data_IF_876839675520
#
_entry.id   IF_876839675520
#
_cell.length_a   1.000
_cell.length_b   1.000
_cell.length_c   1.000
_cell.angle_alpha   90.00
_cell.angle_beta   90.00
_cell.angle_gamma   90.00
#
_symmetry.space_group_name_H-M   'P 1'
#
loop_
_entity.id
_entity.type
_entity.pdbx_description
1 polymer ?
#
# COMPACT_ATOMS: atom_id res chain seq x y z
N UNK A 1 1.58 -8.47 -4.52
CA UNK A 1 3.06 -7.79 -4.17
C UNK A 1 2.54 -7.00 -3.10
N UNK A 2 3.31 -6.72 -1.84
CA UNK A 2 3.56 -5.64 -0.93
C UNK A 2 3.80 -4.26 -1.30
N UNK A 3 2.87 -2.92 -1.29
CA UNK A 3 3.01 -1.69 -2.51
C UNK A 3 3.55 -0.70 -1.03
N UNK A 4 2.79 -0.45 0.05
CA UNK A 4 3.53 0.51 0.91
C UNK A 4 2.85 -0.38 2.62
N UNK A 5 4.06 0.39 3.05
CA UNK A 5 4.41 -0.03 4.45
C UNK A 5 3.90 0.79 5.94
N UNK A 6 3.22 1.30 6.46
CA UNK A 6 3.91 1.95 7.74
C UNK A 6 4.25 1.69 8.64
N UNK A 7 5.25 1.34 9.35
CA UNK A 7 5.57 0.34 11.00
C UNK A 7 6.28 1.14 11.76
N UNK A 8 6.45 0.68 13.16
CA UNK A 8 7.01 1.24 13.97
C UNK A 8 8.17 0.08 14.28
N UNK A 9 9.18 -0.04 13.82
CA UNK A 9 10.63 -0.76 13.98
C UNK A 9 11.52 -0.20 15.99
N UNK A 10 11.79 -1.62 16.04
CA UNK A 10 13.07 -1.01 17.49
C UNK A 10 14.33 -1.27 16.64
N UNK A 11 14.84 0.19 17.08
CA UNK A 11 15.54 0.90 16.81
C UNK A 11 16.18 2.26 16.98
N UNK A 12 17.54 1.75 17.87
CA UNK A 12 18.15 2.92 18.68
C UNK A 12 18.77 3.58 17.28
N UNK A 13 19.00 4.95 17.63
CA UNK A 13 18.93 6.19 16.65
C UNK A 13 19.25 7.63 17.60
N UNK A 14 19.96 8.19 16.47
CA UNK A 14 20.40 9.73 17.08
C UNK A 14 19.22 10.61 16.73
N UNK A 15 17.97 11.29 17.45
CA UNK A 15 16.61 11.61 17.31
C UNK A 15 16.78 12.85 16.49
N UNK A 16 17.75 13.98 16.90
CA UNK A 16 18.04 14.98 16.11
C UNK A 16 18.65 14.75 15.08
N UNK A 17 18.88 13.80 14.52
CA UNK A 17 19.00 13.36 12.47
C UNK A 17 17.75 13.13 12.19
N UNK A 18 16.86 12.29 12.73
CA UNK A 18 15.18 11.90 12.28
C UNK A 18 13.97 13.32 12.53
N UNK A 19 15.11 14.63 12.51
CA UNK A 19 14.35 15.47 12.42
C UNK A 19 14.09 16.48 11.21
N UNK A 20 13.39 17.18 10.47
CA UNK A 20 13.31 17.57 9.21
C UNK A 20 13.03 19.04 9.48
N UNK A 21 13.01 19.30 10.50
CA UNK A 21 12.23 21.22 11.06
C UNK A 21 10.77 20.50 12.17
N UNK A 22 10.64 22.02 12.07
CA UNK A 22 9.44 22.01 13.05
C UNK A 22 8.29 22.67 12.86
N UNK A 23 7.24 22.26 13.12
CA UNK A 23 5.99 23.68 13.06
C UNK A 23 5.53 23.89 14.32
N UNK A 24 5.23 25.28 14.87
CA UNK A 24 4.98 25.21 16.11
C UNK A 24 3.76 26.31 16.08
N UNK A 25 2.42 25.85 16.95
CA UNK A 25 1.73 27.39 17.11
C UNK A 25 2.22 28.16 18.14
N UNK A 26 1.77 29.41 18.05
CA UNK A 26 1.98 30.57 19.28
C UNK A 26 0.44 31.20 19.24
N UNK A 27 0.15 31.53 20.56
CA UNK A 27 -1.08 31.91 21.20
C UNK A 27 -0.85 33.34 21.00
N UNK A 28 -1.76 34.56 21.08
CA UNK A 28 -1.80 35.54 20.88
C UNK A 28 -0.48 36.37 21.57
N UNK A 29 -0.01 36.13 22.57
CA UNK A 29 1.04 36.12 23.24
C UNK A 29 2.29 35.84 23.76
N UNK A 30 2.58 34.89 22.35
CA UNK A 30 3.79 34.59 22.33
C UNK A 30 4.03 33.24 22.80
N UNK A 31 3.02 32.95 23.38
CA UNK A 31 3.62 31.56 23.80
C UNK A 31 3.39 30.03 22.70
N UNK A 32 4.16 29.31 22.74
CA UNK A 32 3.99 28.07 22.62
C UNK A 32 2.74 26.80 22.96
N UNK A 33 2.13 26.73 21.78
CA UNK A 33 0.73 26.19 22.55
C UNK A 33 1.24 24.32 21.95
N UNK A 34 1.65 23.89 20.90
CA UNK A 34 1.65 23.19 20.53
C UNK A 34 3.30 23.38 19.66
N UNK A 35 4.05 22.05 19.06
CA UNK A 35 4.58 21.51 18.16
C UNK A 35 5.27 20.24 17.64
N UNK A 36 4.87 20.18 16.13
CA UNK A 36 4.74 18.96 15.16
C UNK A 36 6.17 18.95 14.71
N UNK A 37 7.05 18.14 14.97
CA UNK A 37 8.09 17.95 13.76
C UNK A 37 8.07 17.28 12.61
N UNK A 38 8.22 17.63 11.60
CA UNK A 38 8.31 17.24 10.13
C UNK A 38 9.27 15.80 10.47
N UNK A 39 8.56 14.92 9.62
CA UNK A 39 8.93 13.54 8.61
C UNK A 39 10.33 14.12 8.05
N UNK A 40 11.16 13.29 8.36
CA UNK A 40 12.42 13.01 7.20
C UNK A 40 11.80 12.23 6.34
N UNK A 41 12.63 12.97 5.39
CA UNK A 41 12.21 11.99 4.03
C UNK A 41 13.47 11.82 3.19
N UNK A 42 13.39 10.27 2.79
CA UNK A 42 14.80 9.36 2.53
C UNK A 42 14.42 9.00 1.29
N UNK A 43 15.15 9.61 0.91
CA UNK A 43 15.50 9.66 -0.83
C UNK A 43 16.14 8.28 -1.64
N UNK A 44 15.28 6.96 -1.45
CA UNK A 44 16.16 6.00 -2.11
C UNK A 44 16.92 6.23 -3.93
N UNK A 45 17.50 5.31 -3.85
CA UNK A 45 18.34 5.47 -5.44
C UNK A 45 18.14 5.78 -6.24
N UNK A 46 16.39 5.69 -6.76
CA UNK A 46 15.72 5.91 -7.84
C UNK A 46 14.61 6.95 -7.60
N UNK A 47 14.86 8.22 -6.49
CA UNK A 47 14.09 9.23 -6.41
C UNK A 47 12.59 8.80 -5.48
N UNK A 48 12.62 7.72 -4.91
CA UNK A 48 11.39 6.92 -3.96
C UNK A 48 11.63 7.84 -2.93
N UNK A 49 10.83 8.30 -2.27
CA UNK A 49 10.75 8.96 -0.62
C UNK A 49 9.94 8.11 -0.14
N UNK A 50 10.64 7.36 0.97
CA UNK A 50 10.25 7.01 2.22
C UNK A 50 9.87 7.89 3.20
N UNK A 51 9.36 8.07 4.41
CA UNK A 51 9.57 9.01 5.44
C UNK A 51 9.30 8.50 6.89
N UNK A 52 10.77 8.93 7.63
CA UNK A 52 11.00 8.34 8.79
C UNK A 52 11.12 9.20 9.39
N UNK A 53 10.73 9.06 11.22
CA UNK A 53 11.01 10.10 12.02
C UNK A 53 11.33 8.96 13.47
N UNK A 54 11.90 9.79 14.42
CA UNK A 54 11.76 9.10 15.61
C UNK A 54 10.87 8.86 16.61
N UNK A 55 10.18 7.99 16.76
CA UNK A 55 8.95 7.14 17.56
C UNK A 55 8.52 7.49 19.11
N UNK A 56 9.82 7.08 19.40
CA UNK A 56 10.88 7.16 21.00
C UNK A 56 12.05 7.24 20.67
N UNK A 57 12.65 6.89 21.87
CA UNK A 57 14.04 7.06 21.86
C UNK A 57 15.09 5.85 21.60
N UNK A 58 13.81 4.83 21.55
CA UNK A 58 14.69 3.28 20.91
C UNK A 58 13.53 2.54 19.73
N UNK A 59 12.57 3.55 19.43
CA UNK A 59 12.29 3.26 17.86
C UNK A 59 12.15 4.09 16.89
N UNK A 60 11.67 3.47 15.83
CA UNK A 60 11.43 4.38 14.45
C UNK A 60 10.13 3.93 13.76
N UNK A 61 9.77 5.63 13.57
CA UNK A 61 8.50 5.29 12.61
C UNK A 61 9.12 5.32 10.78
N UNK A 62 8.27 4.33 10.78
CA UNK A 62 8.25 4.35 9.46
C UNK A 62 7.39 4.15 8.19
N UNK A 63 7.39 4.96 6.96
CA UNK A 63 5.94 5.04 5.92
C UNK A 63 6.53 5.28 4.38
N UNK A 64 5.95 3.88 3.78
CA UNK A 64 6.16 4.63 2.56
C UNK A 64 6.10 3.03 1.38
N UNK A 65 6.57 3.38 -0.18
CA UNK A 65 6.77 2.18 -0.40
C UNK A 65 7.95 1.08 -0.74
N UNK A 66 8.01 0.70 0.12
CA UNK A 66 9.60 -0.29 0.54
C UNK A 66 9.98 -1.14 -1.26
N UNK A 67 9.13 -1.32 -2.13
CA UNK A 67 9.04 -2.08 -3.55
C UNK A 67 9.86 -1.08 -4.01
N UNK A 68 9.85 0.16 -4.21
CA UNK A 68 9.48 1.48 -5.04
C UNK A 68 11.15 1.94 -4.41
N UNK A 69 11.43 2.18 -2.69
CA UNK A 69 12.37 2.43 -2.77
C UNK A 69 13.88 1.35 -2.96
N UNK A 70 13.21 0.27 -2.98
CA UNK A 70 14.48 -1.11 -2.98
C UNK A 70 14.94 -1.03 -5.05
N UNK A 71 13.68 -0.61 -5.76
CA UNK A 71 13.46 -1.35 -7.10
C UNK A 71 13.39 -0.08 -8.18
N UNK A 72 13.13 0.84 -7.48
CA UNK A 72 12.88 1.66 -8.01
C UNK A 72 11.18 2.67 -9.25
N UNK A 73 10.47 0.81 -9.18
CA UNK A 73 9.23 0.79 -9.43
C UNK A 73 8.75 0.13 -8.17
N UNK A 74 7.26 0.05 -8.99
CA UNK A 74 6.35 -1.17 -8.31
C UNK A 74 4.91 -1.95 -9.18
N UNK A 75 5.84 -2.20 -10.24
CA UNK A 75 5.12 -2.77 -11.02
C UNK A 75 5.20 -4.28 -10.98
N UNK A 76 6.40 -4.64 -10.44
CA UNK A 76 5.56 -6.12 -9.76
C UNK A 76 7.17 -5.93 -8.42
N UNK A 77 6.84 -7.06 -7.31
CA UNK A 77 7.47 -6.85 -6.75
C UNK A 77 7.18 -8.30 -5.53
N UNK A 78 7.22 -8.68 -4.20
CA UNK A 78 7.59 -9.74 -3.70
C UNK A 78 6.07 -9.18 -2.73
N UNK A 79 5.50 -10.72 -2.47
CA UNK A 79 4.50 -10.84 -1.47
C UNK A 79 5.24 -11.23 0.12
N UNK A 80 6.49 -11.90 -0.45
CA UNK A 80 7.00 -11.61 1.69
C UNK A 80 7.54 -10.24 2.34
N UNK A 81 6.44 -9.72 3.23
CA UNK A 81 6.65 -8.90 3.99
C UNK A 81 7.97 -8.97 4.94
N UNK A 82 8.25 -9.92 5.69
CA UNK A 82 9.43 -9.91 6.38
C UNK A 82 10.60 -9.92 5.18
N UNK A 83 11.00 -10.29 4.42
CA UNK A 83 12.22 -10.23 3.37
C UNK A 83 12.17 -9.06 2.85
N UNK A 84 10.93 -8.65 2.55
CA UNK A 84 10.56 -6.98 1.94
C UNK A 84 11.52 -5.74 3.00
N UNK A 85 10.82 -6.01 4.25
CA UNK A 85 11.27 -4.92 5.03
C UNK A 85 12.72 -5.37 5.85
N UNK A 86 13.16 -6.55 5.39
CA UNK A 86 14.60 -6.91 6.30
C UNK A 86 15.26 -6.09 4.68
N UNK A 87 15.31 -6.12 3.75
CA UNK A 87 16.03 -6.06 2.48
C UNK A 87 16.07 -4.37 2.60
N UNK A 88 14.21 -3.59 3.00
CA UNK A 88 14.66 -2.39 2.95
C UNK A 88 15.27 -1.26 3.94
N UNK A 89 15.51 -2.67 5.66
CA UNK A 89 16.27 -2.03 6.58
C UNK A 89 17.48 -1.78 6.30
N UNK A 90 18.07 -3.40 5.39
CA UNK A 90 19.46 -3.18 5.07
C UNK A 90 19.76 -1.89 4.69
N UNK A 91 19.11 -1.38 3.56
CA UNK A 91 19.36 -0.03 2.50
C UNK A 91 19.19 0.74 3.42
N UNK A 92 18.46 1.34 4.66
CA UNK A 92 18.10 2.33 5.45
C UNK A 92 19.72 2.69 6.50
N UNK A 93 20.50 1.32 6.76
CA UNK A 93 21.27 1.57 7.00
C UNK A 93 22.59 1.68 6.66
N UNK A 94 22.75 1.73 5.36
CA UNK A 94 23.48 2.63 4.59
C UNK A 94 23.68 4.43 4.42
N UNK A 95 22.08 4.91 4.95
CA UNK A 95 22.44 6.25 4.99
C UNK A 95 22.49 6.70 6.37
N UNK A 96 24.38 6.91 6.27
CA UNK A 96 24.58 7.28 7.62
C UNK A 96 23.93 8.58 8.32
N UNK A 97 23.67 9.65 7.40
CA UNK A 97 22.77 10.84 7.42
C UNK A 97 21.96 10.66 8.73
N UNK A 98 20.81 9.39 8.46
CA UNK A 98 20.11 9.33 9.63
C UNK A 98 20.29 8.82 11.05
N UNK A 99 21.69 8.49 11.14
CA UNK A 99 21.70 8.49 12.66
C UNK A 99 21.19 7.20 12.85
N UNK A 100 21.18 6.18 12.42
CA UNK A 100 20.05 4.75 12.82
C UNK A 100 21.75 4.00 13.31
N UNK A 101 21.35 3.43 14.56
CA UNK A 101 22.35 2.42 15.62
C UNK A 101 21.65 1.28 15.95
N UNK A 102 21.29 0.65 15.44
CA UNK A 102 20.36 -0.51 16.04
C UNK A 102 21.65 -1.77 16.63
N UNK A 103 21.14 -1.86 17.92
CA UNK A 103 22.03 -3.22 18.41
C UNK A 103 21.43 -4.54 17.84
N UNK A 104 22.94 -5.37 17.97
CA UNK A 104 22.46 -7.01 17.15
C UNK A 104 20.94 -7.58 17.26
N UNK A 105 20.36 -7.38 18.86
CA UNK A 105 19.39 -7.79 19.15
C UNK A 105 18.23 -7.20 18.51
N UNK A 106 17.79 -5.97 18.51
CA UNK A 106 17.33 -5.29 17.32
C UNK A 106 17.05 -5.60 16.19
N UNK A 107 18.32 -5.39 15.33
CA UNK A 107 18.62 -5.19 13.62
C UNK A 107 18.06 -7.33 13.69
N UNK A 108 18.19 -8.43 14.66
CA UNK A 108 17.46 -9.49 14.55
C UNK A 108 16.22 -9.49 14.67
N UNK A 109 15.47 -8.81 15.44
CA UNK A 109 14.22 -8.92 15.62
C UNK A 109 13.50 -8.12 14.14
N UNK A 110 14.38 -7.18 13.59
CA UNK A 110 13.29 -6.62 12.73
C UNK A 110 13.50 -7.70 11.24
N UNK A 111 14.67 -8.42 11.40
CA UNK A 111 14.89 -9.32 10.39
C UNK A 111 13.64 -10.86 10.58
N UNK A 112 13.71 -11.16 11.67
CA UNK A 112 12.32 -11.64 12.28
C UNK A 112 10.96 -11.37 12.02
N UNK A 113 10.87 -10.04 12.10
CA UNK A 113 9.67 -9.43 11.80
C UNK A 113 8.72 -8.99 12.91
N UNK A 114 9.41 -8.60 13.95
CA UNK A 114 9.41 -8.44 15.24
C UNK A 114 8.99 -7.07 15.52
N UNK A 115 8.24 -6.29 14.13
CA UNK A 115 7.72 -5.24 14.87
C UNK A 115 6.32 -4.78 14.60
N UNK A 116 5.53 -3.41 14.94
CA UNK A 116 4.11 -3.43 14.73
C UNK A 116 3.86 -2.36 13.18
N UNK A 117 2.58 -3.20 12.50
CA UNK A 117 2.31 -2.53 11.41
C UNK A 117 1.10 -1.51 11.59
N UNK A 118 1.10 -0.12 11.13
CA UNK A 118 -0.07 0.50 10.93
C UNK A 118 -0.76 0.58 9.88
N UNK A 119 -0.07 0.25 8.58
CA UNK A 119 -0.66 0.07 7.52
C UNK A 119 0.18 -0.40 6.54
N UNK A 120 -0.62 -1.73 5.38
CA UNK A 120 -0.29 -2.06 4.58
C UNK A 120 -1.16 -2.23 3.50
N UNK A 121 -0.34 -1.84 2.37
CA UNK A 121 -0.77 -1.94 0.85
C UNK A 121 -0.65 -3.08 -0.29
N UNK A 122 -1.54 -4.11 -0.28
CA UNK A 122 -1.39 -5.48 -0.74
C UNK A 122 -1.88 -5.28 -2.09
N UNK A 123 -1.43 -5.73 -2.86
CA UNK A 123 -1.61 -4.93 -4.36
C UNK A 123 -1.77 -6.80 -5.63
N UNK A 124 -2.40 -6.90 -6.35
CA UNK A 124 -2.64 -7.84 -7.41
C UNK A 124 -2.85 -7.12 -8.95
N UNK A 125 -1.83 -7.87 -9.35
CA UNK A 125 -2.32 -7.81 -11.01
C UNK A 125 -2.81 -8.36 -11.99
N UNK A 126 -4.21 -8.33 -12.81
CA UNK A 126 -4.09 -9.33 -14.07
C UNK A 126 -4.09 -8.59 -15.33
N UNK A 127 -3.50 -9.01 -16.04
CA UNK A 127 -3.46 -8.71 -17.44
C UNK A 127 -4.43 -8.72 -18.22
N UNK A 128 -5.36 -8.20 -18.71
CA UNK A 128 -6.25 -8.19 -20.20
C UNK A 128 -5.69 -8.59 -21.01
N UNK A 129 -6.53 -8.19 -22.52
CA UNK A 129 -6.19 -8.46 -23.78
C UNK A 129 -5.17 -7.01 -24.06
N UNK A 130 -5.84 -6.11 -23.41
CA UNK A 130 -5.22 -4.52 -23.91
C UNK A 130 -5.56 -4.07 -22.50
N UNK A 131 -5.40 -2.22 -22.76
CA UNK A 131 -5.54 -0.88 -21.72
C UNK A 131 -6.83 -0.98 -21.78
N UNK A 132 -7.40 -0.44 -23.30
CA UNK A 132 -8.87 -0.57 -23.53
C UNK A 132 -10.07 -1.35 -23.09
N UNK A 133 -9.66 -3.11 -22.45
CA UNK A 133 -10.12 -3.92 -21.41
C UNK A 133 -9.70 -3.48 -20.24
N UNK A 134 -8.67 -3.10 -19.71
CA UNK A 134 -8.85 -2.55 -18.57
C UNK A 134 -9.29 -1.97 -18.47
N UNK A 135 -9.49 -0.49 -18.64
CA UNK A 135 -10.41 0.53 -18.89
C UNK A 135 -11.76 0.14 -18.76
N UNK A 136 -11.94 -0.68 -19.60
CA UNK A 136 -13.58 -1.24 -19.93
C UNK A 136 -13.95 -1.80 -18.58
N UNK A 137 -13.21 -2.59 -17.82
CA UNK A 137 -13.62 -3.65 -17.02
C UNK A 137 -13.58 -2.28 -15.54
N UNK A 138 -12.52 -1.56 -15.51
CA UNK A 138 -13.03 -0.47 -14.61
C UNK A 138 -13.88 0.45 -13.87
N UNK A 139 -14.34 1.00 -15.60
CA UNK A 139 -15.90 1.15 -15.60
C UNK A 139 -17.41 0.30 -15.33
N UNK A 140 -17.04 -0.74 -16.22
CA UNK A 140 -17.68 -1.78 -15.95
C UNK A 140 -18.32 -2.06 -14.12
N UNK A 141 -17.18 -2.22 -13.29
CA UNK A 141 -16.86 -2.22 -12.28
C UNK A 141 -17.32 -1.45 -11.40
N UNK A 142 -17.42 0.08 -11.57
CA UNK A 142 -17.58 0.85 -10.95
C UNK A 142 -19.52 1.27 -11.09
N UNK A 143 -19.83 0.90 -12.65
CA UNK A 143 -21.26 0.86 -12.58
C UNK A 143 -22.58 -0.30 -12.00
N UNK A 144 -21.09 -1.57 -11.50
CA UNK A 144 -21.75 -2.71 -11.53
C UNK A 144 -21.76 -3.28 -9.95
N UNK A 145 -20.50 -2.97 -9.24
CA UNK A 145 -20.17 -3.78 -8.10
C UNK A 145 -20.87 -2.27 -7.27
N UNK A 146 -21.35 -2.81 -6.17
CA UNK A 146 -21.61 -2.37 -4.60
C UNK A 146 -21.38 -3.11 -3.48
N UNK A 147 -21.01 -2.37 -2.43
CA UNK A 147 -20.52 -2.58 -1.10
C UNK A 147 -22.10 -2.84 -0.27
N UNK A 148 -22.39 -3.44 0.75
CA UNK A 148 -23.71 -3.32 0.84
C UNK A 148 -24.25 -2.62 1.90
N UNK A 149 -23.48 -2.22 2.80
CA UNK A 149 -23.63 -0.75 3.47
C UNK A 149 -22.61 0.37 3.08
N UNK A 150 -22.07 0.41 1.96
CA UNK A 150 -21.20 1.45 1.46
C UNK A 150 -21.59 2.03 0.35
N UNK A 151 -21.90 1.34 -0.65
CA UNK A 151 -22.96 1.90 -2.04
C UNK A 151 -22.07 1.93 -3.02
N UNK A 152 -21.88 2.37 -3.98
CA UNK A 152 -21.11 2.07 -5.53
C UNK A 152 -20.07 2.78 -5.34
N UNK A 153 -19.24 1.88 -5.70
CA UNK A 153 -17.44 2.66 -6.07
C UNK A 153 -17.33 4.21 -6.48
N UNK A 154 -16.34 4.82 -6.19
CA UNK A 154 -16.44 6.21 -6.23
C UNK A 154 -14.91 6.69 -7.18
N UNK A 155 -14.50 7.53 -7.84
CA UNK A 155 -13.82 7.46 -8.96
C UNK A 155 -12.77 9.26 -8.23
N UNK A 156 -11.38 8.46 -8.43
CA UNK A 156 -10.50 9.95 -8.22
C UNK A 156 -9.78 10.13 -9.51
N UNK A 157 -9.68 11.08 -10.55
CA UNK A 157 -9.07 10.87 -11.74
C UNK A 157 -9.47 9.14 -11.73
N UNK A 158 -8.31 8.52 -12.63
CA UNK A 158 -9.37 7.16 -13.25
C UNK A 158 -8.97 6.07 -12.65
N UNK A 159 -9.09 5.97 -11.05
CA UNK A 159 -8.59 5.01 -10.07
C UNK A 159 -10.13 5.00 -9.33
N UNK A 160 -10.61 3.79 -9.42
CA UNK A 160 -11.94 3.41 -8.60
C UNK A 160 -12.03 3.06 -7.22
N UNK A 161 -12.13 3.48 -6.14
CA UNK A 161 -12.24 3.62 -5.22
C UNK A 161 -13.55 2.90 -4.32
N UNK A 162 -13.36 2.01 -3.58
CA UNK A 162 -14.23 1.00 -2.46
C UNK A 162 -13.57 1.43 -0.78
N UNK A 163 -14.47 1.91 -0.43
CA UNK A 163 -14.71 2.55 1.06
C UNK A 163 -13.55 3.51 1.25
N UNK A 164 -13.43 4.26 0.24
CA UNK A 164 -12.08 5.87 0.30
C UNK A 164 -11.60 6.35 1.27
N UNK A 165 -12.68 6.33 2.48
CA UNK A 165 -12.84 7.12 3.56
C UNK A 165 -12.48 6.29 4.93
N UNK A 166 -12.53 4.87 4.42
CA UNK A 166 -12.55 4.07 5.83
C UNK A 166 -11.01 4.26 6.64
N UNK A 167 -11.84 4.17 7.85
CA UNK A 167 -10.75 3.90 8.71
C UNK A 167 -9.67 2.48 8.91
N UNK A 168 -10.60 1.49 8.28
CA UNK A 168 -10.08 0.02 8.22
C UNK A 168 -9.71 -0.38 7.15
N UNK A 169 -10.10 0.08 6.46
CA UNK A 169 -9.81 -0.36 4.65
C UNK A 169 -10.36 0.33 3.42
N UNK A 170 -9.48 0.19 2.67
CA UNK A 170 -9.98 0.59 1.42
C UNK A 170 -9.43 -0.13 0.06
N UNK A 171 -10.48 -0.43 -1.08
CA UNK A 171 -9.82 -0.92 -2.28
C UNK A 171 -9.92 0.16 -3.66
N UNK A 172 -8.34 0.14 -4.22
CA UNK A 172 -8.58 0.97 -5.88
C UNK A 172 -8.61 -0.07 -6.69
N UNK A 173 -8.57 0.53 -7.73
CA UNK A 173 -8.75 -0.23 -9.01
C UNK A 173 -8.20 0.66 -10.06
N UNK A 174 -7.45 0.49 -10.48
CA UNK A 174 -6.87 1.54 -11.72
C UNK A 174 -5.77 0.44 -12.82
N UNK A 175 -5.66 0.92 -13.93
CA UNK A 175 -4.98 0.53 -14.70
C UNK A 175 -3.56 0.63 -14.82
N UNK A 176 -2.43 0.51 -14.34
CA UNK A 176 -1.11 0.50 -14.45
C UNK A 176 -0.47 1.19 -14.86
N UNK A 177 -0.66 0.92 -16.57
CA UNK A 177 -0.32 1.48 -17.29
C UNK A 177 -0.67 3.47 -17.61
N UNK A 178 -1.92 3.67 -16.90
CA UNK A 178 -2.33 5.11 -16.70
C UNK A 178 -1.66 5.57 -15.95
N UNK A 179 -1.52 4.79 -15.11
CA UNK A 179 -0.21 5.24 -14.13
C UNK A 179 0.62 5.74 -14.15
N UNK A 180 1.56 4.81 -14.77
CA UNK A 180 2.94 5.37 -14.73
C UNK A 180 3.33 5.71 -15.83
N UNK A 181 2.06 6.23 -16.92
CA UNK A 181 2.31 7.36 -17.76
C UNK A 181 1.81 8.83 -17.01
N UNK A 182 1.61 8.95 -16.37
CA UNK A 182 1.01 9.87 -15.13
C UNK A 182 2.09 11.36 -15.12
N UNK A 183 1.92 12.13 -15.05
CA UNK A 183 3.11 13.25 -14.71
C UNK A 183 4.37 13.04 -13.22
N UNK A 184 3.60 12.39 -12.84
CA UNK A 184 4.19 12.28 -11.23
C UNK A 184 4.42 11.10 -10.69
N UNK A 185 4.26 10.33 -11.61
CA UNK A 185 4.36 8.71 -11.21
C UNK A 185 5.00 8.03 -12.40
N UNK A 186 5.67 8.89 -13.51
CA UNK A 186 6.79 8.01 -14.15
C UNK A 186 8.05 7.29 -13.83
N UNK A 187 8.16 6.49 -14.49
CA UNK A 187 9.35 5.47 -14.53
C UNK A 187 10.49 6.46 -14.29
N UNK A 188 11.53 6.19 -13.72
CA UNK A 188 12.97 6.56 -14.48
C UNK A 188 13.12 6.00 -15.64
N UNK A 189 14.09 6.91 -16.59
CA UNK A 189 14.46 7.04 -18.41
C UNK A 189 14.74 5.77 -18.27
N UNK A 190 16.23 5.05 -17.24
CA UNK A 190 16.56 3.83 -17.60
C UNK A 190 15.73 2.92 -17.37
N UNK A 191 14.18 2.74 -16.50
CA UNK A 191 13.40 1.56 -16.44
C UNK A 191 12.11 1.79 -17.70
N UNK A 192 12.33 2.46 -18.68
CA UNK A 192 11.03 2.80 -19.36
C UNK A 192 11.90 1.77 -20.61
N UNK A 193 11.63 0.40 -19.85
CA UNK A 193 11.87 -0.36 -21.29
C UNK A 193 10.80 -0.71 -21.90
N UNK A 194 10.24 -1.44 -23.21
CA UNK A 194 9.04 -1.38 -23.88
C UNK A 194 8.35 -2.63 -23.34
N UNK A 195 8.73 -3.91 -22.93
CA UNK A 195 8.45 -4.71 -22.79
C UNK A 195 8.13 -4.72 -20.97
N UNK A 196 8.14 -3.72 -20.09
CA UNK A 196 7.69 -3.12 -19.16
C UNK A 196 7.00 -2.50 -19.13
N UNK A 197 6.99 -1.49 -19.94
CA UNK A 197 5.55 -0.55 -20.68
C UNK A 197 4.54 -1.35 -20.96
N UNK A 198 4.71 -2.42 -21.61
CA UNK A 198 3.82 -3.30 -22.93
C UNK A 198 2.92 -4.31 -20.97
N UNK A 199 3.63 -4.74 -20.27
CA UNK A 199 3.40 -5.30 -19.38
C UNK A 199 2.54 -4.34 -18.51
N UNK A 200 2.86 -3.42 -18.17
CA UNK A 200 1.81 -1.99 -17.27
C UNK A 200 0.18 -1.65 -18.16
N UNK A 201 0.38 -1.70 -19.19
CA UNK A 201 -0.57 -1.14 -20.51
C UNK A 201 -1.83 -2.26 -20.08
N UNK A 202 -1.15 -3.53 -19.82
CA UNK A 202 -2.57 -4.37 -19.52
C UNK A 202 -2.98 -5.23 -18.60
N UNK A 203 -1.88 -4.05 -17.40
CA UNK A 203 -2.31 -4.46 -16.58
C UNK A 203 -4.08 -3.95 -15.53
N UNK A 204 -4.73 -4.47 -14.93
CA UNK A 204 -5.45 -4.04 -14.06
C UNK A 204 -4.77 -4.39 -12.44
N UNK A 205 -4.92 -3.15 -11.98
CA UNK A 205 -4.05 -3.50 -10.94
C UNK A 205 -5.45 -3.37 -9.79
N UNK A 206 -5.74 -4.41 -8.55
CA UNK A 206 -6.24 -3.91 -7.53
C UNK A 206 -5.81 -4.30 -6.53
N UNK A 207 -5.58 -2.61 -5.55
CA UNK A 207 -4.78 -2.46 -4.07
C UNK A 207 -6.22 -2.54 -3.13
N UNK A 208 -5.88 -3.54 -1.92
CA UNK A 208 -6.04 -3.63 -1.15
C UNK A 208 -5.13 -2.31 -0.01
N UNK A 209 -5.82 -1.57 0.63
CA UNK A 209 -4.97 -0.67 1.52
C UNK A 209 -5.73 -1.21 2.91
N UNK A 210 -4.73 -2.20 4.04
CA UNK A 210 -5.42 -2.30 5.34
C UNK A 210 -4.68 -1.35 6.79
N UNK A 211 -5.35 -0.79 7.21
CA UNK A 211 -5.05 0.26 8.44
C UNK A 211 -4.67 -0.77 9.47
N UNK A 212 -4.41 -0.11 10.47
CA UNK A 212 -4.13 0.14 11.71
C UNK A 212 -5.20 -1.06 12.63
N UNK A 213 -6.42 -0.63 12.72
CA UNK A 213 -7.79 -0.99 13.12
C UNK A 213 -8.02 -2.58 12.44
N UNK A 214 -8.00 -2.94 11.29
CA UNK A 214 -7.81 -3.87 10.56
C UNK A 214 -6.62 -4.76 10.51
N UNK A 215 -5.44 -4.48 10.55
CA UNK A 215 -4.83 -5.22 10.92
C UNK A 215 -4.65 -6.03 12.06
N UNK A 216 -5.20 -5.42 12.93
CA UNK A 216 -5.20 -5.63 14.36
C UNK A 216 -6.24 -6.90 14.42
N UNK A 217 -7.54 -6.39 14.30
CA UNK A 217 -8.74 -7.58 14.29
C UNK A 217 -8.77 -8.47 13.54
N UNK A 218 -7.67 -8.68 12.08
CA UNK A 218 -6.92 -10.08 11.50
C UNK A 218 -5.72 -10.65 12.43
N UNK A 219 -5.33 -10.43 13.35
CA UNK A 219 -3.87 -10.23 14.25
C UNK A 219 -3.01 -10.45 12.83
N UNK A 220 -2.75 -9.35 12.19
CA UNK A 220 -1.36 -9.12 11.35
C UNK A 220 -0.83 -7.71 11.97
N UNK A 221 -1.21 -7.18 12.65
CA UNK A 221 -0.28 -5.92 13.25
C UNK A 221 0.80 -6.14 13.27
N UNK A 222 1.48 -7.31 13.65
CA UNK A 222 3.15 -7.73 13.99
C UNK A 222 3.10 -8.50 12.74
N UNK A 223 4.55 -7.74 12.10
CA UNK A 223 5.73 -8.68 10.88
C UNK A 223 5.65 -10.20 11.09
N UNK A 224 5.90 -10.68 12.38
CA UNK A 224 6.15 -11.85 12.53
C UNK A 224 4.59 -12.80 12.10
N UNK A 225 3.48 -11.99 11.81
CA UNK A 225 2.43 -12.61 11.37
C UNK A 225 2.43 -13.00 10.29
N UNK A 226 3.31 -12.56 9.33
CA UNK A 226 3.21 -12.59 7.67
C UNK A 226 3.62 -13.45 7.68
N UNK A 227 3.48 -14.23 6.39
CA UNK A 227 3.79 -15.25 5.68
C UNK A 227 3.56 -15.14 4.24
N UNK A 228 3.88 -15.53 3.11
CA UNK A 228 4.05 -15.23 1.89
C UNK A 228 2.34 -15.51 0.73
N UNK A 229 1.36 -15.90 1.95
CA UNK A 229 0.13 -16.35 1.45
C UNK A 229 -0.37 -15.22 2.31
N UNK A 230 -0.30 -14.97 3.38
CA UNK A 230 -0.66 -13.60 4.25
C UNK A 230 -1.06 -12.76 3.82
N UNK A 231 -0.29 -12.13 2.80
CA UNK A 231 -0.76 -11.13 1.50
C UNK A 231 -2.17 -11.44 0.34
N UNK A 232 -1.92 -12.30 0.11
CA UNK A 232 -2.67 -13.23 -0.96
C UNK A 232 -4.14 -13.22 -0.20
N UNK A 233 -4.14 -13.56 1.23
CA UNK A 233 -5.26 -13.87 1.88
C UNK A 233 -5.79 -12.76 2.37
N UNK A 234 -4.74 -11.69 2.63
CA UNK A 234 -5.46 -10.27 2.86
C UNK A 234 -6.00 -9.28 1.90
N UNK A 235 -5.52 -9.74 0.72
CA UNK A 235 -6.21 -9.42 -0.17
C UNK A 235 -7.71 -9.99 -0.75
N UNK A 236 -7.83 -10.86 -0.19
CA UNK A 236 -9.43 -10.96 -0.23
C UNK A 236 -9.79 -10.95 0.80
N UNK A 237 -9.46 -10.75 1.97
CA UNK A 237 -10.15 -10.57 3.18
C UNK A 237 -11.28 -9.28 3.39
N UNK A 238 -10.88 -7.78 3.36
CA UNK A 238 -11.55 -6.94 3.61
C UNK A 238 -12.87 -7.17 3.65
N UNK A 239 -13.49 -8.27 3.27
CA UNK A 239 -14.95 -8.27 2.56
C UNK A 239 -15.56 -9.06 3.94
N UNK A 240 -14.37 -10.35 4.76
CA UNK A 240 -15.47 -10.91 5.58
C UNK A 240 -15.03 -10.36 7.16
N UNK A 241 -14.69 -8.97 7.54
CA UNK A 241 -14.42 -8.45 8.92
C UNK A 241 -16.33 -7.99 9.16
N UNK A 242 -16.95 -8.10 8.18
CA UNK A 242 -18.45 -8.46 8.24
C UNK A 242 -18.87 -10.03 8.13
N UNK A 243 -19.60 -10.51 8.99
CA UNK A 243 -20.20 -11.66 8.10
C UNK A 243 -21.09 -11.89 7.81
N UNK A 244 -21.67 -10.88 6.48
CA UNK A 244 -22.42 -10.86 5.31
C UNK A 244 -21.41 -10.72 4.30
N UNK A 245 -20.27 -10.68 4.23
CA UNK A 245 -19.47 -9.75 2.95
C UNK A 245 -18.53 -11.14 2.38
N UNK A 246 -18.81 -12.25 2.09
CA UNK A 246 -18.17 -13.57 1.10
C UNK A 246 -17.54 -12.92 -0.11
N UNK A 247 -17.53 -12.02 -0.86
CA UNK A 247 -17.14 -12.28 -2.27
C UNK A 247 -15.99 -10.95 -2.70
N UNK A 248 -15.14 -11.45 -3.10
CA UNK A 248 -14.33 -11.09 -3.72
C UNK A 248 -13.58 -12.04 -4.51
N UNK A 249 -13.67 -12.50 -6.01
CA UNK A 249 -13.09 -13.43 -6.79
C UNK A 249 -12.86 -13.35 -7.70
N UNK A 250 -11.70 -13.39 -8.72
CA UNK A 250 -11.13 -13.48 -9.47
C UNK A 250 -11.50 -12.98 -10.62
N UNK A 251 -11.26 -12.43 -12.19
CA UNK A 251 -11.61 -12.88 -13.67
C UNK A 251 -10.66 -13.67 -13.49
N UNK A 252 -11.69 -14.59 -14.58
CA UNK A 252 -11.65 -15.74 -15.32
C UNK A 252 -10.95 -15.41 -16.71
N UNK A 253 -10.38 -16.26 -17.80
CA UNK A 253 -9.68 -15.82 -19.00
C UNK A 253 -11.35 -15.92 -19.77
N UNK A 254 -12.34 -15.94 -19.49
CA UNK A 254 -14.03 -16.04 -20.09
C UNK A 254 -14.96 -15.82 -19.86
N UNK A 255 -14.74 -14.40 -19.30
CA UNK A 255 -15.31 -12.72 -18.63
C UNK A 255 -16.70 -13.50 -17.39
N UNK A 256 -16.53 -14.93 -16.85
CA UNK A 256 -17.26 -15.19 -16.10
C UNK A 256 -16.96 -15.01 -14.78
N UNK A 257 -16.99 -14.08 -13.54
CA UNK A 257 -16.81 -14.61 -12.37
C UNK A 257 -17.76 -15.71 -11.93
N UNK A 258 -17.48 -16.79 -11.10
CA UNK A 258 -18.38 -17.79 -9.98
C UNK A 258 -17.89 -17.02 -8.71
N UNK A 259 -19.42 -16.67 -8.62
CA UNK A 259 -19.63 -16.54 -7.11
C UNK A 259 -20.17 -17.86 -6.25
N UNK A 260 -18.98 -18.07 -5.25
CA UNK A 260 -19.60 -19.06 -4.24
C UNK A 260 -20.74 -18.38 -3.35
N UNK A 261 -21.85 -19.08 -3.27
CA UNK A 261 -23.03 -18.90 -2.72
C UNK A 261 -22.66 -17.32 -1.47
N UNK A 262 -23.55 -16.52 -2.34
CA UNK A 262 -24.41 -15.45 -1.50
C UNK A 262 -24.01 -14.40 -1.20
N UNK A 263 -24.38 -13.01 -1.49
CA UNK A 263 -24.40 -11.65 -0.69
C UNK A 263 -23.12 -10.86 -1.63
N UNK A 264 -23.18 -10.94 -3.17
CA UNK A 264 -23.03 -9.65 -4.33
C UNK A 264 -23.74 -10.02 -5.22
N UNK A 265 -25.01 -9.04 -5.52
CA UNK A 265 -25.80 -8.83 -6.33
C UNK A 265 -25.58 -8.29 -7.75
N UNK A 266 -24.67 -8.83 -8.70
CA UNK A 266 -24.36 -7.81 -9.71
C UNK A 266 -26.35 -8.12 -10.30
N UNK A 267 -27.30 -6.88 -10.50
CA UNK A 267 -28.03 -6.55 -11.01
C UNK A 267 -27.41 -6.49 -12.35
N UNK A 268 -28.42 -7.88 -12.92
CA UNK A 268 -28.35 -7.16 -14.78
C UNK A 268 -28.33 -5.99 -15.17
N UNK A 269 -27.69 -5.23 -15.57
CA UNK A 269 -28.06 -4.00 -16.81
C UNK A 269 -29.11 -4.57 -17.40
N UNK A 270 -30.28 -3.75 -17.57
CA UNK A 270 -31.02 -3.83 -18.76
C UNK A 270 -30.28 -3.05 -19.51
N UNK A 271 -30.61 -3.71 -20.90
CA UNK A 271 -29.95 -3.96 -22.06
C UNK A 271 -31.13 -2.58 -22.50
N UNK A 272 -31.09 -1.38 -22.81
CA UNK A 272 -32.09 -0.68 -23.17
C UNK A 272 -31.97 -1.20 -24.75
N UNK A 273 -33.14 -1.66 -24.95
CA UNK A 273 -33.52 -1.82 -26.71
C UNK A 273 -33.75 -0.75 -27.08
#
# INVERSE_FOLDING_TARGET
MIDWITAVLSCDHDPSKLMSGMVMSFDVLGNPEWVVNKNVTVEGSHSSKIQIKSHTDSQIWISGNPTKFLQGHNIFGTDDLKYLMAKFFDALLKHENLGLQPTEQQYEAIQKGEYSLKRVDVNQSWHLKNREEVLAWIRSAGSCARLKHRGSGQYTGDTLYFAKNSRRWSVKCYSKGHEINAKNHKLPDELQLPELMEWADKALRIEVVLRSMQLKDMLLSRGSNWCTDTAKAAARCPARSEPANSQFFLPSAMGRMQFSTGLLSIGRCPVSA
#
